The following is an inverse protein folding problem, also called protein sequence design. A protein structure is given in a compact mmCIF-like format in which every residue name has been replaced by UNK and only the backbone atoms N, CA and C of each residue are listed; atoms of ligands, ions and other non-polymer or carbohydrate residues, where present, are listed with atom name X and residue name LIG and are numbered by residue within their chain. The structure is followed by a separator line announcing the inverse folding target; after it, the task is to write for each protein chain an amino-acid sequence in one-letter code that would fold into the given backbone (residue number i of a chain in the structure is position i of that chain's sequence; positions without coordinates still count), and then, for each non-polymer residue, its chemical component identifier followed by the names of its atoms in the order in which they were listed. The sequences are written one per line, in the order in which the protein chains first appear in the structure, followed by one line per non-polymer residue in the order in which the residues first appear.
data_IF_346111984597
#
_entry.id   IF_346111984597
#
_cell.length_a   1.000
_cell.length_b   1.000
_cell.length_c   1.000
_cell.angle_alpha   90.00
_cell.angle_beta   90.00
_cell.angle_gamma   90.00
#
_symmetry.space_group_name_H-M   'P 1'
#
loop_
_entity.id
_entity.type
_entity.pdbx_description
1 polymer ?
#
# COMPACT_ATOMS: atom_id res chain seq x y z
N UNK A 1 -25.15 -26.01 2.61
CA UNK A 1 -23.68 -25.90 2.36
C UNK A 1 -23.59 -24.57 2.20
N UNK A 2 -22.45 -24.05 2.46
CA UNK A 2 -22.03 -22.68 2.77
C UNK A 2 -21.71 -22.01 1.90
N UNK A 3 -22.06 -21.38 1.35
CA UNK A 3 -21.46 -20.37 -0.40
C UNK A 3 -19.99 -20.18 -0.33
N UNK A 4 -18.66 -19.92 -0.97
CA UNK A 4 -17.83 -19.29 -0.78
C UNK A 4 -17.81 -17.62 0.03
N UNK A 5 -18.99 -17.18 -0.49
CA UNK A 5 -19.55 -15.64 -0.19
C UNK A 5 -19.26 -15.86 1.26
N UNK A 6 -20.54 -16.82 1.58
CA UNK A 6 -20.63 -17.19 3.35
C UNK A 6 -19.20 -17.43 4.09
N UNK A 7 -18.34 -17.87 3.68
CA UNK A 7 -17.51 -18.19 4.43
C UNK A 7 -16.21 -17.26 4.13
N UNK A 8 -16.72 -16.30 2.92
CA UNK A 8 -15.66 -15.13 2.94
C UNK A 8 -15.79 -14.09 4.21
N UNK A 9 -17.48 -14.03 3.77
CA UNK A 9 -18.24 -13.02 4.67
C UNK A 9 -17.67 -13.19 6.25
N UNK A 10 -18.17 -14.53 6.55
CA UNK A 10 -17.61 -14.81 8.21
C UNK A 10 -15.95 -14.86 8.37
N UNK A 11 -14.87 -15.03 7.45
CA UNK A 11 -13.77 -14.60 7.60
C UNK A 11 -12.90 -13.03 7.96
N UNK A 12 -13.95 -12.29 7.26
CA UNK A 12 -13.97 -10.93 7.65
C UNK A 12 -14.69 -10.31 9.10
N UNK A 13 -15.31 -11.20 9.52
CA UNK A 13 -15.60 -10.68 10.85
C UNK A 13 -14.30 -11.08 11.93
N UNK A 14 -12.80 -11.71 11.88
CA UNK A 14 -11.91 -12.09 12.62
C UNK A 14 -10.89 -11.69 12.47
N UNK A 15 -10.27 -10.74 13.39
CA UNK A 15 -8.96 -9.68 13.33
C UNK A 15 -8.17 -10.92 12.66
N UNK A 16 -7.88 -12.21 12.39
CA UNK A 16 -6.85 -13.01 12.00
C UNK A 16 -7.14 -12.66 10.44
N UNK A 17 -8.04 -12.82 10.01
CA UNK A 17 -8.42 -12.11 8.40
C UNK A 17 -7.83 -10.58 8.20
N UNK A 18 -8.03 -9.94 9.21
CA UNK A 18 -7.73 -8.58 8.89
C UNK A 18 -6.07 -8.26 9.47
N UNK A 19 -5.52 -9.03 10.57
CA UNK A 19 -4.19 -8.77 9.91
C UNK A 19 -3.55 -9.41 8.94
N UNK A 20 -4.30 -10.91 8.40
CA UNK A 20 -3.32 -11.30 6.82
C UNK A 20 -3.36 -10.67 5.92
N UNK A 21 -4.43 -9.50 5.71
CA UNK A 21 -5.02 -8.71 4.70
C UNK A 21 -3.52 -7.51 4.78
N UNK A 22 -3.75 -7.19 6.19
CA UNK A 22 -2.53 -6.31 6.80
C UNK A 22 -0.90 -6.38 5.93
N UNK A 23 -0.70 -7.75 6.37
CA UNK A 23 0.74 -8.50 6.04
C UNK A 23 0.78 -8.66 4.29
N UNK A 24 -0.03 -9.02 3.94
CA UNK A 24 -0.32 -9.30 2.31
C UNK A 24 -0.14 -7.84 1.78
N UNK A 25 -0.81 -6.84 2.36
CA UNK A 25 -0.83 -5.38 1.56
C UNK A 25 0.92 -4.92 2.03
N UNK A 26 1.38 -5.21 2.94
CA UNK A 26 2.94 -4.74 3.66
C UNK A 26 4.00 -5.30 2.41
N UNK A 27 3.50 -6.41 2.61
CA UNK A 27 4.53 -7.24 1.88
C UNK A 27 4.75 -7.14 0.27
N UNK A 28 3.46 -6.83 -0.20
CA UNK A 28 3.06 -6.25 -1.30
C UNK A 28 4.01 -5.29 -1.64
N UNK A 29 3.88 -4.05 -1.06
CA UNK A 29 4.91 -2.84 -0.66
C UNK A 29 6.07 -2.80 -1.36
N UNK A 30 7.05 -3.89 -0.02
CA UNK A 30 7.86 -4.19 -0.15
C UNK A 30 8.17 -4.97 -1.29
N UNK A 31 7.70 -5.72 -2.16
CA UNK A 31 8.19 -6.36 -3.76
C UNK A 31 7.66 -5.46 -4.29
N UNK A 32 6.98 -4.57 -4.63
CA UNK A 32 6.88 -3.55 -5.22
C UNK A 32 8.11 -2.66 -5.40
N UNK A 33 8.49 -2.15 -4.29
CA UNK A 33 10.19 -1.48 -3.91
C UNK A 33 10.88 -2.09 -4.58
N UNK A 34 11.38 -3.20 -4.56
CA UNK A 34 12.57 -4.02 -4.71
C UNK A 34 12.19 -3.95 -6.39
N UNK A 35 11.28 -4.04 -6.75
CA UNK A 35 11.00 -4.15 -8.41
C UNK A 35 11.16 -3.01 -8.73
N UNK A 36 10.68 -1.74 -8.13
CA UNK A 36 11.08 -0.34 -8.73
C UNK A 36 12.79 -0.10 -8.73
N UNK A 37 13.14 -0.42 -7.88
CA UNK A 37 14.95 -0.85 -7.17
C UNK A 37 16.15 -1.08 -7.70
N UNK A 38 14.96 -2.11 -8.75
CA UNK A 38 15.83 -3.42 -9.41
C UNK A 38 16.93 -4.23 -8.48
N UNK A 39 16.21 -4.48 -7.53
CA UNK A 39 16.62 -5.25 -6.14
C UNK A 39 16.19 -6.57 -6.13
N UNK A 40 17.26 -7.52 -6.06
CA UNK A 40 16.77 -9.16 -6.35
C UNK A 40 16.57 -8.96 -4.52
N UNK A 41 15.98 -10.31 -4.43
CA UNK A 41 16.15 -10.83 -3.20
C UNK A 41 17.36 -10.88 -2.57
N UNK A 42 18.50 -11.39 -2.67
CA UNK A 42 19.58 -12.05 -2.53
C UNK A 42 20.15 -10.54 -1.85
N UNK A 43 20.30 -9.18 -3.11
CA UNK A 43 21.08 -8.50 -2.37
C UNK A 43 19.95 -7.62 -1.23
N UNK A 44 18.75 -7.68 -1.25
CA UNK A 44 17.84 -7.36 -0.26
C UNK A 44 18.37 -8.03 1.14
N UNK A 45 18.74 -9.23 1.21
CA UNK A 45 19.17 -10.25 2.43
C UNK A 45 20.49 -9.48 2.65
N UNK A 46 21.28 -9.42 1.83
CA UNK A 46 22.60 -9.11 1.80
C UNK A 46 22.43 -7.55 2.84
N UNK A 47 21.57 -6.43 2.54
CA UNK A 47 21.85 -5.14 2.82
C UNK A 47 20.99 -5.07 4.42
N UNK A 48 19.95 -6.30 4.88
CA UNK A 48 19.41 -6.58 5.91
C UNK A 48 20.41 -7.50 7.38
N UNK A 49 21.68 -7.90 6.38
CA UNK A 49 22.75 -9.07 7.10
C UNK A 49 21.50 -10.08 7.51
N UNK A 50 20.56 -10.85 6.70
CA UNK A 50 20.04 -11.68 6.89
C UNK A 50 20.14 -12.79 5.90
N UNK A 51 19.16 -14.04 5.61
CA UNK A 51 18.64 -14.72 5.00
C UNK A 51 18.52 -14.62 3.61
N UNK A 52 18.34 -15.04 2.46
CA UNK A 52 17.63 -15.00 1.24
C UNK A 52 16.42 -15.77 1.78
N UNK A 53 16.01 -17.30 2.18
CA UNK A 53 15.25 -17.81 2.55
C UNK A 53 14.22 -17.20 3.44
N UNK A 54 14.34 -16.06 4.34
CA UNK A 54 14.02 -15.51 5.12
C UNK A 54 13.29 -14.22 4.58
N UNK A 55 14.08 -13.64 3.63
CA UNK A 55 13.15 -12.31 2.93
C UNK A 55 12.46 -13.16 2.20
N UNK A 56 12.12 -14.75 1.74
CA UNK A 56 11.51 -15.32 0.73
C UNK A 56 10.31 -15.62 1.92
N UNK A 57 10.47 -15.80 2.69
CA UNK A 57 9.50 -15.94 4.06
C UNK A 57 8.51 -14.35 4.68
N UNK A 58 8.99 -13.38 4.51
CA UNK A 58 8.81 -12.43 4.65
C UNK A 58 8.00 -11.66 2.85
N UNK A 59 8.21 -12.17 2.48
CA UNK A 59 7.91 -11.42 0.61
C UNK A 59 6.66 -12.79 0.46
N UNK A 60 6.13 -13.70 1.31
CA UNK A 60 5.19 -14.71 1.41
C UNK A 60 3.75 -14.22 2.15
N UNK A 61 4.40 -13.32 3.53
CA UNK A 61 3.07 -12.78 4.04
C UNK A 61 3.46 -14.13 5.24
N UNK A 62 4.01 -14.90 5.40
CA UNK A 62 4.02 -16.03 6.00
C UNK A 62 4.75 -15.68 7.36
N UNK A 63 4.38 -14.49 7.97
CA UNK A 63 4.66 -14.28 9.07
C UNK A 63 3.99 -13.07 10.03
N UNK A 64 3.79 -13.34 10.99
CA UNK A 64 3.25 -12.13 12.16
C UNK A 64 4.37 -11.39 12.31
N UNK A 65 4.93 -9.77 11.70
CA UNK A 65 5.77 -8.76 11.91
C UNK A 65 5.37 -8.07 12.65
N UNK A 66 6.61 -7.09 14.11
CA UNK A 66 6.47 -6.71 14.79
C UNK A 66 6.70 -5.15 13.94
N UNK A 67 6.15 -4.32 14.48
CA UNK A 67 6.12 -2.91 13.87
C UNK A 67 7.83 -2.32 13.47
N UNK A 68 9.02 -2.47 14.66
CA UNK A 68 10.67 -2.57 14.33
C UNK A 68 10.84 -3.36 13.07
N UNK A 69 9.89 -4.66 13.22
CA UNK A 69 10.60 -5.43 12.06
C UNK A 69 10.01 -5.16 10.33
N UNK A 70 8.96 -4.38 10.56
CA UNK A 70 7.70 -3.66 9.10
C UNK A 70 8.86 -2.72 8.78
N UNK A 71 9.28 -1.82 9.85
CA UNK A 71 9.94 -0.20 9.89
C UNK A 71 11.57 -0.59 9.38
N UNK A 72 12.35 -2.14 9.95
CA UNK A 72 13.55 -2.32 9.16
C UNK A 72 13.72 -2.77 7.89
N UNK A 73 12.61 -3.69 7.55
CA UNK A 73 12.73 -4.21 6.10
C UNK A 73 12.56 -2.91 5.35
N UNK A 74 11.18 -2.31 5.55
CA UNK A 74 11.34 -0.65 4.93
C UNK A 74 12.76 -0.07 4.64
N UNK A 75 13.35 0.22 5.69
CA UNK A 75 14.43 1.43 5.82
C UNK A 75 15.14 0.61 4.78
N UNK A 76 15.38 -0.15 4.83
CA UNK A 76 16.54 -0.65 3.85
C UNK A 76 16.66 -1.08 2.61
N UNK A 77 15.24 -0.53 2.12
CA UNK A 77 14.70 0.10 0.53
C UNK A 77 14.84 1.34 0.24
N UNK A 78 15.12 2.41 1.38
CA UNK A 78 14.77 3.59 1.75
C UNK A 78 13.40 4.08 1.65
N UNK A 79 12.82 3.28 2.06
CA UNK A 79 11.57 3.71 2.22
C UNK A 79 11.22 4.06 3.98
N UNK A 80 9.85 4.87 3.68
CA UNK A 80 9.27 5.09 5.11
C UNK A 80 8.13 4.42 5.52
N UNK A 81 7.78 3.73 6.71
CA UNK A 81 6.90 3.08 7.07
C UNK A 81 5.71 4.38 7.27
N UNK A 82 4.43 4.14 6.78
CA UNK A 82 3.21 4.64 7.49
C UNK A 82 2.46 3.92 8.11
N UNK A 83 1.71 4.25 8.90
CA UNK A 83 0.33 3.63 9.57
C UNK A 83 -0.76 4.08 9.79
N UNK A 84 -1.78 3.95 8.77
CA UNK A 84 -3.42 5.10 8.90
C UNK A 84 -4.25 4.01 9.91
N UNK A 85 -5.49 4.98 10.01
CA UNK A 85 -6.43 4.62 11.15
C UNK A 85 -7.37 4.88 9.60
N UNK A 86 -8.23 4.27 9.33
CA UNK A 86 -9.34 4.07 8.19
C UNK A 86 -10.62 3.83 8.90
N UNK A 87 -11.95 4.64 8.60
CA UNK A 87 -12.94 4.05 9.28
C UNK A 87 -13.70 3.04 8.18
N UNK A 88 -14.50 1.66 8.59
CA UNK A 88 -14.29 0.81 7.90
C UNK A 88 -15.98 1.38 6.91
N UNK A 89 -16.80 1.92 6.96
CA UNK A 89 -17.91 2.98 6.11
C UNK A 89 -17.27 3.79 5.30
N UNK A 90 -16.35 3.85 5.17
CA UNK A 90 -15.53 5.24 4.36
C UNK A 90 -14.96 4.56 3.23
N UNK A 91 -15.74 4.27 1.53
CA UNK A 91 -15.08 4.21 0.48
C UNK A 91 -13.66 5.57 0.18
N UNK A 92 -12.21 4.94 1.05
CA UNK A 92 -11.22 5.96 0.50
C UNK A 92 -10.59 5.84 -0.27
N UNK A 93 -10.28 6.52 -1.12
CA UNK A 93 -9.35 6.43 -2.29
C UNK A 93 -8.62 7.95 -2.09
N UNK A 94 -7.09 6.98 -1.76
CA UNK A 94 -5.86 8.11 -1.69
C UNK A 94 -5.25 8.67 -2.55
N UNK A 95 -4.89 9.58 -3.00
CA UNK A 95 -4.18 9.88 -4.05
C UNK A 95 -2.84 11.22 -3.93
N UNK A 96 -2.06 10.50 -4.08
CA UNK A 96 -0.14 11.26 -4.29
C UNK A 96 -0.12 11.99 -4.85
N UNK A 97 -0.61 13.58 -4.29
CA UNK A 97 -0.34 14.31 -5.04
C UNK A 97 1.74 14.74 -4.92
N UNK A 98 2.33 14.54 -5.73
CA UNK A 98 3.74 14.76 -5.78
C UNK A 98 3.85 16.73 -6.52
N UNK A 99 3.64 17.60 -5.04
CA UNK A 99 4.28 19.02 -5.57
C UNK A 99 5.20 18.78 -6.20
N UNK A 100 5.41 19.50 -7.44
CA UNK A 100 6.84 19.33 -7.80
C UNK A 100 6.02 19.46 -9.80
N UNK A 101 5.67 18.84 -10.08
CA UNK A 101 5.35 19.25 -11.85
C UNK A 101 4.85 20.27 -11.96
N UNK A 102 5.33 21.11 -13.26
CA UNK A 102 5.25 22.08 -14.03
C UNK A 102 3.70 22.36 -14.72
N UNK A 103 2.83 22.71 -13.27
CA UNK A 103 1.95 23.57 -12.87
C UNK A 103 0.63 23.46 -14.38
N UNK A 104 0.77 22.44 -15.21
CA UNK A 104 -0.54 22.61 -16.13
C UNK A 104 -1.20 21.27 -15.32
N UNK A 105 -2.74 21.90 -14.73
CA UNK A 105 -3.51 20.85 -14.31
C UNK A 105 -4.07 20.54 -15.16
N UNK A 106 -3.96 18.96 -15.88
CA UNK A 106 -4.98 18.58 -16.36
C UNK A 106 -6.30 17.91 -15.46
N UNK A 107 -7.23 18.78 -16.40
CA UNK A 107 -8.64 18.11 -16.19
C UNK A 107 -8.95 16.94 -16.31
N UNK A 108 -9.49 16.02 -15.13
CA UNK A 108 -9.75 14.48 -15.28
C UNK A 108 -10.20 14.38 -16.99
N UNK A 109 -11.22 15.43 -17.37
CA UNK A 109 -12.20 15.05 -18.72
C UNK A 109 -11.30 15.10 -19.62
N UNK A 110 -9.64 15.37 -19.99
CA UNK A 110 -9.27 15.13 -21.07
C UNK A 110 -8.26 14.29 -21.23
N UNK A 111 -8.22 12.98 -20.37
CA UNK A 111 -7.57 12.11 -20.23
C UNK A 111 -7.90 11.03 -21.54
N UNK A 112 -7.90 11.27 -22.58
CA UNK A 112 -8.26 10.17 -23.81
C UNK A 112 -8.22 9.01 -23.27
N UNK A 113 -9.26 7.96 -23.47
CA UNK A 113 -9.27 6.44 -23.72
C UNK A 113 -8.37 5.56 -23.71
N UNK A 114 -6.95 5.79 -24.00
CA UNK A 114 -5.98 4.86 -23.83
C UNK A 114 -5.36 5.02 -22.66
N UNK A 115 -5.86 5.68 -21.90
CA UNK A 115 -5.44 5.16 -20.10
C UNK A 115 -6.65 4.10 -19.43
N UNK A 116 -7.42 3.71 -20.29
CA UNK A 116 -8.25 2.64 -19.62
C UNK A 116 -7.88 0.99 -20.21
N UNK A 117 -6.31 0.67 -20.76
CA UNK A 117 -5.74 -0.27 -21.60
C UNK A 117 -5.22 -0.63 -20.40
N UNK A 118 -5.47 -1.58 -19.44
CA UNK A 118 -5.03 -2.69 -19.19
C UNK A 118 -3.54 -2.45 -18.84
N UNK A 119 -2.78 -2.08 -17.77
CA UNK A 119 -1.64 -2.56 -16.99
C UNK A 119 -1.77 -1.75 -15.61
N UNK A 120 -1.39 -2.67 -14.36
CA UNK A 120 -0.69 -2.26 -13.65
C UNK A 120 -0.45 -0.42 -13.09
N UNK A 121 -1.08 -0.65 -11.53
CA UNK A 121 -0.21 -0.02 -10.67
C UNK A 121 -1.05 1.71 -10.68
N UNK A 122 -0.76 2.02 -9.73
CA UNK A 122 -1.47 3.49 -9.07
C UNK A 122 -2.61 3.97 -9.42
N UNK A 123 -3.92 4.39 -8.41
CA UNK A 123 -4.31 5.52 -7.70
C UNK A 123 -4.39 6.50 -9.22
N UNK A 124 -5.63 7.08 -9.60
CA UNK A 124 -6.35 8.32 -8.65
C UNK A 124 -8.06 9.00 -9.05
N UNK A 125 -8.60 9.37 -7.80
CA UNK A 125 -9.24 10.56 -7.77
C UNK A 125 -10.62 10.75 -8.35
N UNK A 126 -11.41 11.24 -7.36
CA UNK A 126 -11.77 12.57 -7.29
C UNK A 126 -12.32 13.16 -6.35
N UNK A 127 -11.89 13.67 -4.64
CA UNK A 127 -11.90 14.85 -4.10
C UNK A 127 -13.04 15.67 -4.86
N UNK A 128 -14.57 15.97 -3.62
CA UNK A 128 -15.30 17.44 -4.00
C UNK A 128 -14.66 18.24 -2.95
N UNK A 129 -14.38 19.67 -3.46
CA UNK A 129 -14.21 20.66 -2.93
C UNK A 129 -14.92 21.28 -1.84
N UNK A 130 -14.40 21.38 -0.30
CA UNK A 130 -15.11 22.22 0.08
C UNK A 130 -13.98 23.80 1.10
N UNK A 131 -13.51 24.25 0.52
CA UNK A 131 -12.87 25.23 0.94
C UNK A 131 -13.49 26.34 2.03
N UNK A 132 -13.28 26.15 3.25
CA UNK A 132 -13.66 27.01 4.28
C UNK A 132 -13.92 26.04 5.55
N UNK A 133 -13.66 26.39 6.73
CA UNK A 133 -13.26 26.02 8.30
C UNK A 133 -12.34 25.39 8.09
N UNK A 134 -11.05 25.33 8.59
CA UNK A 134 -11.38 26.02 10.07
C UNK A 134 -10.05 26.69 10.21
N UNK A 135 -10.55 27.78 10.93
CA UNK A 135 -9.51 28.95 11.67
C UNK A 135 -8.88 28.37 12.91
N UNK A 136 -7.47 28.51 12.94
CA UNK A 136 -6.79 28.12 13.72
C UNK A 136 -7.53 29.06 15.41
N UNK A 137 -7.52 27.62 16.38
CA UNK A 137 -7.62 28.17 17.37
C UNK A 137 -6.63 27.92 18.52
N UNK A 138 -6.28 28.85 19.35
CA UNK A 138 -4.76 28.41 20.96
C UNK A 138 -5.01 27.92 21.22
#
# INVERSE_FOLDING_TARGET
MKTFDDLFNEAQKTDSYWTQETILKFTNQIYSLLKKKDISKKQYAEKLGTSQAYITKVLRGDANFTIETMVKLTRALDGGLEIQIIPQEENIEWYRVIRGGDGKRRRPEQVGRWAITDHSEANSNPLKENSDEYAIAS
#
